data_IF_533608583249
#
_entry.id   IF_533608583249
#
_cell.length_a   1.000
_cell.length_b   1.000
_cell.length_c   1.000
_cell.angle_alpha   90.00
_cell.angle_beta   90.00
_cell.angle_gamma   90.00
#
_symmetry.space_group_name_H-M   'P 1'
#
loop_
_entity.id
_entity.type
_entity.pdbx_description
1 polymer ?
#
# COMPACT_ATOMS: atom_id res chain seq x y z
N UNK A 1 -1.17 6.96 9.79
CA UNK A 1 0.10 6.08 9.77
C UNK A 1 0.23 5.99 8.07
N UNK A 2 1.64 6.65 7.59
CA UNK A 2 1.91 5.73 6.07
C UNK A 2 1.55 4.65 5.80
N UNK A 3 2.33 4.37 4.33
CA UNK A 3 1.98 2.96 3.72
C UNK A 3 2.61 2.32 3.92
N UNK A 4 4.29 2.40 3.80
CA UNK A 4 5.27 1.30 4.57
C UNK A 4 4.85 1.08 6.04
N UNK A 5 4.44 1.75 7.03
CA UNK A 5 4.50 1.48 7.93
C UNK A 5 3.06 0.62 8.58
N UNK A 6 1.88 1.00 7.48
CA UNK A 6 0.71 -0.53 7.26
C UNK A 6 1.07 -1.13 6.69
N UNK A 7 1.90 -1.46 5.87
CA UNK A 7 2.22 -2.83 5.00
C UNK A 7 3.46 -3.55 6.06
N UNK A 8 4.04 -3.26 6.78
CA UNK A 8 4.63 -3.57 8.05
C UNK A 8 3.78 -4.01 9.32
N UNK A 9 2.56 -2.76 9.69
CA UNK A 9 1.79 -3.91 10.44
C UNK A 9 0.70 -5.07 10.14
N UNK A 10 0.49 -4.77 8.46
CA UNK A 10 -0.05 -5.93 8.11
C UNK A 10 0.48 -7.01 7.79
N UNK A 11 2.03 -6.94 8.44
CA UNK A 11 2.86 -7.96 8.23
C UNK A 11 3.30 -9.27 6.71
N UNK A 12 2.96 -7.48 5.92
CA UNK A 12 3.36 -7.96 4.47
C UNK A 12 4.95 -7.23 4.04
N UNK A 13 5.35 -8.35 3.39
CA UNK A 13 6.65 -8.24 2.57
C UNK A 13 6.47 -7.51 1.37
N UNK A 14 7.35 -6.20 1.35
CA UNK A 14 7.18 -5.50 0.64
C UNK A 14 9.11 -4.61 0.17
N UNK A 15 9.03 -4.14 -0.84
CA UNK A 15 10.03 -3.11 -0.91
C UNK A 15 10.03 -2.34 -1.83
N UNK A 16 11.11 -1.39 -1.62
CA UNK A 16 10.99 0.39 -2.35
C UNK A 16 11.34 -0.01 -3.59
N UNK A 17 11.19 0.60 -4.59
CA UNK A 17 11.44 0.72 -5.91
C UNK A 17 12.65 1.87 -5.87
N UNK A 18 13.68 1.75 -5.82
CA UNK A 18 15.19 2.34 -6.07
C UNK A 18 15.17 3.41 -7.26
N UNK A 19 14.76 2.87 -8.37
CA UNK A 19 15.02 3.71 -9.55
C UNK A 19 13.66 4.35 -10.08
N UNK A 20 12.48 4.23 -8.68
CA UNK A 20 11.36 5.53 -8.87
C UNK A 20 12.10 7.05 -8.79
N UNK A 21 11.24 7.92 -9.91
CA UNK A 21 11.84 9.33 -8.98
C UNK A 21 10.34 9.96 -9.33
N UNK A 22 10.09 10.56 -8.33
CA UNK A 22 8.49 11.48 -8.17
C UNK A 22 8.91 12.43 -9.28
N UNK A 23 7.61 12.74 -10.13
CA UNK A 23 7.42 13.71 -10.68
C UNK A 23 6.74 15.07 -10.41
N UNK A 24 5.88 14.60 -9.26
CA UNK A 24 4.61 15.99 -8.54
C UNK A 24 4.84 15.60 -7.17
N UNK A 25 4.96 15.02 -6.59
CA UNK A 25 5.15 15.34 -5.37
C UNK A 25 6.92 14.47 -4.54
N UNK A 26 7.46 15.04 -4.48
CA UNK A 26 8.85 14.59 -4.16
C UNK A 26 8.85 13.87 -2.81
N UNK A 27 7.69 13.43 -2.19
CA UNK A 27 7.60 12.95 -0.88
C UNK A 27 6.86 10.91 -0.97
N UNK A 28 6.55 11.10 -2.79
CA UNK A 28 5.98 10.29 -3.38
C UNK A 28 7.24 8.93 -3.68
N UNK A 29 6.90 7.63 -3.00
CA UNK A 29 7.80 6.41 -2.88
C UNK A 29 6.94 5.77 -4.03
N UNK A 30 7.07 4.36 -4.81
CA UNK A 30 6.82 3.69 -5.14
C UNK A 30 7.22 2.28 -4.34
N UNK A 31 6.19 1.28 -3.99
CA UNK A 31 6.55 -0.04 -3.59
C UNK A 31 6.39 -1.27 -4.13
N UNK A 32 6.79 -2.06 -3.90
CA UNK A 32 6.46 -3.44 -4.26
C UNK A 32 6.03 -4.27 -3.30
N UNK A 33 4.54 -5.12 -3.25
CA UNK A 33 4.05 -5.55 -2.04
C UNK A 33 4.07 -6.99 -2.55
N UNK A 34 4.58 -7.83 -1.64
CA UNK A 34 4.09 -8.93 -2.35
C UNK A 34 2.95 -10.22 -1.78
N UNK A 35 2.51 -10.28 -2.87
CA UNK A 35 1.20 -11.30 -2.40
C UNK A 35 1.05 -12.88 -2.45
N UNK A 36 0.33 -13.65 -2.10
CA UNK A 36 0.70 -14.94 -2.34
C UNK A 36 0.33 -15.28 -3.96
N UNK A 37 -0.58 -14.52 -4.84
CA UNK A 37 -0.84 -14.27 -6.10
C UNK A 37 0.03 -13.44 -7.31
N UNK A 38 1.32 -12.56 -6.55
CA UNK A 38 1.78 -12.02 -7.17
C UNK A 38 2.40 -10.82 -6.53
N UNK A 39 3.06 -9.69 -6.94
CA UNK A 39 3.22 -8.47 -6.68
C UNK A 39 2.74 -7.26 -7.60
N UNK A 40 2.26 -6.30 -6.19
CA UNK A 40 1.27 -5.28 -6.09
C UNK A 40 2.11 -3.83 -6.23
N UNK A 41 2.24 -3.14 -7.53
CA UNK A 41 2.92 -1.85 -7.56
C UNK A 41 2.27 -0.98 -6.62
N UNK A 42 2.35 -0.23 -5.85
CA UNK A 42 1.89 1.07 -5.18
C UNK A 42 2.72 2.33 -5.33
N UNK A 43 1.98 3.18 -5.76
CA UNK A 43 2.72 4.65 -5.28
C UNK A 43 1.83 5.67 -4.38
N UNK A 44 2.68 5.72 -3.38
CA UNK A 44 2.65 5.96 -1.68
C UNK A 44 3.31 7.70 -1.64
N UNK A 45 2.41 8.33 -1.05
CA UNK A 45 2.38 9.30 -0.35
C UNK A 45 2.02 9.72 1.06
N UNK A 46 3.10 9.74 1.64
CA UNK A 46 2.35 9.44 3.42
C UNK A 46 1.45 8.57 3.74
N UNK A 47 0.04 8.53 3.73
CA UNK A 47 -1.09 7.73 3.64
C UNK A 47 -1.70 7.23 2.53
N UNK A 48 -1.29 8.16 1.72
CA UNK A 48 -2.18 8.01 0.73
C UNK A 48 -1.88 6.98 -0.36
N UNK A 49 -2.43 6.16 -1.16
CA UNK A 49 -1.55 5.01 -2.38
C UNK A 49 -2.39 5.29 -3.32
N UNK A 50 -1.83 4.75 -4.33
CA UNK A 50 -2.51 4.39 -5.61
C UNK A 50 -1.55 3.17 -6.10
N UNK A 51 -2.53 2.41 -6.72
CA UNK A 51 -2.68 1.02 -7.41
C UNK A 51 -1.90 1.08 -8.58
N UNK A 52 -1.36 1.52 -9.61
CA UNK A 52 -0.81 1.41 -10.66
C UNK A 52 -1.57 0.49 -11.51
N UNK A 53 -1.43 -0.62 -11.40
CA UNK A 53 -1.73 -1.90 -12.03
C UNK A 53 -3.80 -1.55 -11.74
N UNK A 54 -4.17 -1.78 -10.86
CA UNK A 54 -5.64 -1.85 -10.82
C UNK A 54 -6.28 -0.79 -10.95
N UNK A 55 -5.37 0.78 -11.11
CA UNK A 55 -5.92 1.94 -11.29
C UNK A 55 -7.18 2.25 -10.10
N UNK A 56 -6.37 2.00 -8.47
CA UNK A 56 -7.22 2.36 -7.75
C UNK A 56 -6.48 3.12 -7.22
N UNK A 57 -7.02 3.97 -6.11
CA UNK A 57 -5.92 4.97 -5.01
C UNK A 57 -6.78 4.80 -3.86
N UNK A 58 -6.33 5.28 -2.68
CA UNK A 58 -7.12 5.10 -1.47
C UNK A 58 -6.38 5.79 -0.29
N UNK A 59 -6.88 5.57 0.65
CA UNK A 59 -6.10 6.30 1.84
C UNK A 59 -6.34 5.85 3.14
N UNK A 60 -4.59 5.67 3.90
CA UNK A 60 -4.77 5.03 5.01
C UNK A 60 -4.80 3.87 5.17
N UNK A 61 -4.42 3.08 6.20
CA UNK A 61 -4.26 1.85 6.87
C UNK A 61 -5.25 0.57 6.45
N UNK A 62 -6.59 1.07 6.69
CA UNK A 62 -7.34 -0.13 6.80
C UNK A 62 -8.21 0.14 5.19
N UNK A 63 -8.25 1.09 4.49
CA UNK A 63 -8.63 1.08 2.76
C UNK A 63 -7.42 0.44 1.87
N UNK A 64 -5.81 0.64 2.57
CA UNK A 64 -5.30 -0.40 1.76
C UNK A 64 -5.26 -1.76 2.52
N UNK A 65 -5.87 -2.19 3.47
CA UNK A 65 -5.47 -3.52 3.90
C UNK A 65 -6.92 -4.29 3.49
N UNK A 66 -7.98 -3.68 3.18
CA UNK A 66 -9.05 -4.01 2.81
C UNK A 66 -9.02 -4.09 0.70
N UNK A 67 -8.09 -3.15 0.02
CA UNK A 67 -7.41 -3.16 -1.27
C UNK A 67 -6.62 -4.81 -1.40
N UNK A 68 -6.01 -4.73 -0.51
CA UNK A 68 -4.83 -5.73 -1.02
C UNK A 68 -4.83 -7.00 -0.98
N UNK A 69 -5.55 -7.26 0.62
CA UNK A 69 -6.36 -8.14 1.22
C UNK A 69 -7.59 -9.17 0.70
N UNK A 70 -8.40 -8.17 0.38
CA UNK A 70 -9.95 -8.24 -0.42
C UNK A 70 -10.51 -8.75 0.78
N UNK A 71 -10.26 -7.52 1.92
CA UNK A 71 -11.65 -7.62 3.15
C UNK A 71 -12.42 -6.77 3.79
N UNK A 72 -13.60 -7.15 3.71
CA UNK A 72 -14.72 -6.52 4.10
C UNK A 72 -13.74 -5.07 4.84
N UNK A 73 -14.67 -4.37 6.03
CA UNK A 73 -14.04 -3.06 6.41
C UNK A 73 -14.07 -3.51 8.29
N UNK A 74 -14.59 -4.42 8.58
CA UNK A 74 -14.66 -4.96 10.08
C UNK A 74 -13.34 -6.11 9.88
N UNK A 75 -13.26 -7.13 8.87
CA UNK A 75 -12.60 -7.52 8.79
C UNK A 75 -10.79 -6.80 8.69
N UNK A 76 -11.02 -5.42 8.12
CA UNK A 76 -9.60 -4.76 7.77
C UNK A 76 -9.11 -4.05 8.95
N UNK A 77 -9.98 -3.47 9.79
CA UNK A 77 -10.15 -3.08 11.30
C UNK A 77 -9.56 -3.86 11.94
N UNK A 78 -9.31 -4.91 12.26
CA UNK A 78 -9.16 -6.43 12.84
C UNK A 78 -7.49 -6.63 12.89
N UNK A 79 -7.03 -5.84 11.42
CA UNK A 79 -5.68 -6.24 11.44
C UNK A 79 -4.48 -5.21 12.30
N UNK A 80 -5.12 -4.68 13.02
CA UNK A 80 -4.61 -2.72 13.47
C UNK A 80 -5.12 -3.15 14.81
N UNK A 81 -5.74 -3.90 15.39
CA UNK A 81 -5.81 -3.87 16.94
C UNK A 81 -5.17 -4.54 17.46
#
# INVERSE_FOLDING_TARGET
MPVPDALDALGLYWKRDPDFRPLKDKATVRVNVSLGGGVVELLATGPKWYDTRAEKGGGGAIDLAMHLLRLDFVSAVKRFE
#
